data_IF_275160861325
#
_entry.id   IF_275160861325
#
_cell.length_a   1.000
_cell.length_b   1.000
_cell.length_c   1.000
_cell.angle_alpha   90.00
_cell.angle_beta   90.00
_cell.angle_gamma   90.00
#
_symmetry.space_group_name_H-M   'P 1'
#
loop_
_entity.id
_entity.type
_entity.pdbx_description
1 polymer ?
#
# COMPACT_ATOMS: atom_id res chain seq x y z
N UNK A 1 36.74 -56.22 16.73
CA UNK A 1 35.27 -56.56 16.69
C UNK A 1 34.86 -54.81 17.80
N UNK A 2 35.56 -53.99 18.07
CA UNK A 2 35.17 -53.08 19.06
C UNK A 2 35.09 -52.04 18.19
N UNK A 3 35.84 -51.21 17.23
CA UNK A 3 35.58 -50.33 16.48
C UNK A 3 33.84 -50.09 15.81
N UNK A 4 33.57 -51.29 15.86
CA UNK A 4 32.36 -50.75 15.30
C UNK A 4 31.38 -50.70 16.28
N UNK A 5 31.47 -50.35 17.59
CA UNK A 5 30.27 -49.94 18.38
C UNK A 5 30.29 -48.15 18.97
N UNK A 6 31.14 -47.38 18.92
CA UNK A 6 31.88 -46.18 18.53
C UNK A 6 30.67 -45.44 17.66
N UNK A 7 30.78 -45.80 16.28
CA UNK A 7 30.13 -45.00 15.37
C UNK A 7 28.48 -44.70 15.66
N UNK A 8 27.80 -45.90 16.28
CA UNK A 8 26.13 -45.71 16.58
C UNK A 8 26.16 -44.89 17.89
N UNK A 9 27.15 -44.50 18.34
CA UNK A 9 26.67 -43.39 19.80
C UNK A 9 26.95 -41.91 19.65
N UNK A 10 27.21 -41.67 18.10
CA UNK A 10 27.53 -40.40 17.90
C UNK A 10 26.07 -39.54 16.90
N UNK A 11 25.07 -40.84 16.85
CA UNK A 11 24.11 -40.54 15.84
C UNK A 11 22.95 -39.96 16.09
N UNK A 12 22.99 -40.66 17.60
CA UNK A 12 21.87 -39.85 18.58
C UNK A 12 21.67 -38.51 18.99
N UNK A 13 22.25 -37.19 18.96
CA UNK A 13 22.49 -36.13 19.27
C UNK A 13 22.44 -35.29 17.89
N UNK A 14 21.59 -35.26 16.91
CA UNK A 14 21.22 -34.66 16.02
C UNK A 14 19.73 -34.20 16.58
N UNK A 15 19.47 -33.57 17.59
CA UNK A 15 18.08 -33.08 18.07
C UNK A 15 17.18 -33.03 17.40
N UNK A 16 16.02 -33.62 17.23
CA UNK A 16 14.94 -33.44 16.20
C UNK A 16 14.19 -32.02 16.72
N UNK A 17 14.68 -31.01 15.25
CA UNK A 17 14.05 -29.87 15.12
C UNK A 17 12.55 -30.26 15.26
N UNK A 18 12.01 -31.06 15.12
CA UNK A 18 10.72 -31.10 14.27
C UNK A 18 9.49 -31.67 15.23
N UNK A 19 9.45 -31.23 16.46
CA UNK A 19 8.91 -30.84 17.49
C UNK A 19 8.40 -29.79 18.07
N UNK A 20 7.25 -29.08 17.65
CA UNK A 20 6.61 -27.71 18.02
C UNK A 20 6.95 -27.81 19.59
N UNK A 21 7.47 -27.01 19.95
CA UNK A 21 7.77 -26.05 21.52
C UNK A 21 6.45 -25.66 22.36
N UNK A 22 6.00 -26.93 22.96
CA UNK A 22 4.65 -26.54 23.83
C UNK A 22 4.33 -25.09 24.39
N UNK A 23 3.42 -24.33 23.75
CA UNK A 23 3.75 -22.93 24.19
C UNK A 23 3.55 -22.79 25.76
N UNK A 24 5.12 -22.31 26.01
CA UNK A 24 5.58 -21.93 27.63
C UNK A 24 4.02 -21.64 28.21
N UNK A 25 3.45 -21.34 29.11
CA UNK A 25 1.87 -21.09 29.73
C UNK A 25 2.57 -19.90 30.10
N UNK A 26 2.81 -18.46 29.48
CA UNK A 26 2.61 -17.24 30.11
C UNK A 26 2.47 -17.18 31.39
N UNK A 27 2.81 -16.85 32.11
CA UNK A 27 2.25 -16.18 33.42
C UNK A 27 2.21 -14.93 33.62
N UNK A 28 2.75 -14.33 32.60
CA UNK A 28 2.71 -13.01 32.60
C UNK A 28 0.94 -12.52 32.20
N UNK A 29 0.80 -11.51 32.61
CA UNK A 29 -0.40 -10.90 32.88
C UNK A 29 -0.50 -10.69 31.01
N UNK A 30 -1.76 -10.95 30.40
CA UNK A 30 -2.12 -10.81 28.73
C UNK A 30 -2.29 -9.01 28.85
N UNK A 31 -1.42 -8.78 28.39
CA UNK A 31 -1.91 -6.92 28.66
C UNK A 31 -2.92 -6.92 27.23
N UNK A 32 -4.17 -6.72 27.43
CA UNK A 32 -4.96 -6.72 26.51
C UNK A 32 -4.81 -5.68 25.82
N UNK A 33 -4.21 -5.86 24.19
CA UNK A 33 -3.57 -4.74 23.48
C UNK A 33 -4.73 -3.98 22.61
N UNK A 34 -5.92 -4.69 23.19
CA UNK A 34 -7.00 -4.23 21.93
C UNK A 34 -8.28 -2.55 22.91
N UNK A 35 -8.11 -3.30 24.60
CA UNK A 35 -8.61 -2.49 25.62
C UNK A 35 -7.86 -1.04 25.57
N UNK A 36 -6.54 -1.28 25.28
CA UNK A 36 -5.43 -0.12 25.27
C UNK A 36 -5.35 0.68 23.74
N UNK A 37 -5.81 0.00 22.91
CA UNK A 37 -6.23 0.57 21.49
C UNK A 37 -7.11 1.38 21.49
N UNK A 38 -8.05 0.99 21.88
CA UNK A 38 -9.49 1.65 21.92
C UNK A 38 -9.29 3.31 22.91
N UNK A 39 -9.11 3.11 24.16
CA UNK A 39 -8.36 3.98 24.86
C UNK A 39 -7.31 5.31 24.38
N UNK A 40 -6.36 4.71 23.88
CA UNK A 40 -5.16 5.90 23.05
C UNK A 40 -6.25 6.22 21.58
N UNK A 41 -7.28 5.70 21.42
CA UNK A 41 -7.66 6.04 20.33
C UNK A 41 -8.93 7.19 20.62
N UNK A 42 -9.03 7.14 21.75
CA UNK A 42 -10.11 8.18 22.37
C UNK A 42 -9.28 8.91 22.97
N UNK A 43 -8.29 9.02 23.78
CA UNK A 43 -7.42 9.78 24.32
C UNK A 43 -6.60 11.16 22.54
N UNK A 44 -6.42 10.57 22.05
CA UNK A 44 -5.65 10.84 20.60
C UNK A 44 -6.74 12.01 19.92
N UNK A 45 -7.92 11.39 20.02
CA UNK A 45 -9.00 11.89 19.29
C UNK A 45 -9.40 13.66 20.70
N UNK A 46 -9.18 13.25 21.44
CA UNK A 46 -9.91 14.19 22.90
C UNK A 46 -8.31 15.04 22.88
N UNK A 47 -7.41 14.95 22.95
CA UNK A 47 -6.32 15.80 23.00
C UNK A 47 -5.93 16.69 21.59
N UNK A 48 -6.07 16.17 20.65
CA UNK A 48 -6.18 16.50 18.72
C UNK A 48 -7.38 17.57 18.71
N UNK A 49 -8.25 17.77 19.47
CA UNK A 49 -9.43 18.17 19.31
C UNK A 49 -9.12 19.56 20.67
N UNK A 50 -9.04 20.77 20.16
CA UNK A 50 -8.65 22.11 20.77
C UNK A 50 -10.12 22.02 22.53
N UNK A 51 -11.10 21.27 22.01
CA UNK A 51 -11.55 21.28 23.35
C UNK A 51 -11.05 20.90 25.09
N UNK A 52 -10.20 20.42 24.83
CA UNK A 52 -9.23 19.84 25.86
C UNK A 52 -8.63 21.11 26.57
N UNK A 53 -8.32 22.10 25.88
CA UNK A 53 -7.52 23.23 26.27
C UNK A 53 -8.61 24.10 26.78
N UNK A 54 -9.95 24.41 26.36
CA UNK A 54 -11.02 25.41 26.61
C UNK A 54 -11.27 24.54 28.10
N UNK A 55 -11.65 23.33 28.44
CA UNK A 55 -12.13 22.60 29.82
C UNK A 55 -10.91 22.77 30.42
N UNK A 56 -9.65 22.76 30.26
CA UNK A 56 -8.89 22.63 31.53
C UNK A 56 -8.66 24.61 31.83
N UNK A 57 -8.78 25.34 30.76
CA UNK A 57 -9.00 26.70 31.21
C UNK A 57 -10.38 27.02 32.03
N UNK A 58 -11.29 26.66 31.80
CA UNK A 58 -12.33 26.61 32.45
C UNK A 58 -12.47 26.36 34.07
N UNK A 59 -11.87 24.80 34.05
CA UNK A 59 -11.83 24.24 35.56
C UNK A 59 -10.68 25.43 36.34
N UNK A 60 -9.23 25.79 35.49
CA UNK A 60 -8.56 26.47 36.21
C UNK A 60 -9.21 28.04 36.57
N UNK A 61 -10.40 28.90 35.71
CA UNK A 61 -10.78 30.07 36.10
C UNK A 61 -12.04 29.84 37.14
N UNK A 62 -12.30 28.37 36.88
CA UNK A 62 -13.27 28.03 37.92
C UNK A 62 -12.61 27.62 39.35
N UNK A 63 -11.36 27.62 39.44
CA UNK A 63 -10.89 27.41 40.97
C UNK A 63 -10.53 28.82 41.63
N UNK A 64 -9.83 29.40 40.67
CA UNK A 64 -9.79 30.73 40.50
C UNK A 64 -10.77 31.61 41.39
N UNK A 65 -11.34 31.51 40.85
CA UNK A 65 -12.85 32.42 41.02
C UNK A 65 -13.57 32.15 42.37
N UNK A 66 -13.25 30.53 42.95
CA UNK A 66 -13.96 30.10 44.17
C UNK A 66 -12.91 30.31 45.48
N UNK A 67 -11.42 30.28 45.01
CA UNK A 67 -10.69 30.70 45.81
C UNK A 67 -10.44 31.98 46.67
N UNK A 68 -11.01 32.89 45.34
CA UNK A 68 -11.01 34.82 45.07
C UNK A 68 -12.47 34.90 45.51
N UNK A 69 -13.49 34.46 45.43
CA UNK A 69 -14.85 35.19 45.77
C UNK A 69 -14.93 34.46 47.15
N UNK A 70 -15.30 33.49 47.81
CA UNK A 70 -15.28 32.69 48.84
C UNK A 70 -14.75 33.32 49.93
N UNK A 71 -15.70 33.09 50.92
CA UNK A 71 -15.18 33.73 52.45
C UNK A 71 -14.02 33.00 52.86
N UNK A 72 -13.43 33.79 53.64
CA UNK A 72 -11.58 33.43 54.54
C UNK A 72 -12.07 31.98 54.59
N UNK A 73 -12.92 31.40 55.53
CA UNK A 73 -12.76 30.00 56.20
C UNK A 73 -13.35 28.69 54.97
N UNK A 74 -13.95 29.01 53.71
CA UNK A 74 -14.26 28.33 52.64
C UNK A 74 -13.07 28.67 51.55
N UNK A 75 -12.11 29.08 51.93
CA UNK A 75 -10.75 29.40 50.92
C UNK A 75 -10.04 27.96 50.86
N UNK A 76 -9.53 27.25 50.20
CA UNK A 76 -9.21 26.00 50.18
C UNK A 76 -7.99 26.24 49.93
N UNK A 77 -7.65 27.02 48.91
CA UNK A 77 -6.52 27.83 48.10
C UNK A 77 -6.05 29.05 47.88
N UNK A 78 -5.34 29.90 48.88
CA UNK A 78 -5.25 31.22 48.48
C UNK A 78 -4.31 31.52 48.59
N UNK A 79 -4.08 33.05 47.51
CA UNK A 79 -3.10 33.43 46.99
C UNK A 79 -1.58 33.40 47.36
N UNK A 80 -0.23 32.71 46.96
CA UNK A 80 -0.38 32.19 45.29
C UNK A 80 -0.75 30.92 45.30
N UNK A 81 -1.69 29.86 45.65
CA UNK A 81 -2.42 28.84 45.06
C UNK A 81 -1.35 27.33 44.66
N UNK A 82 -1.19 27.27 46.17
CA UNK A 82 -0.03 26.20 45.71
C UNK A 82 -0.93 25.32 45.87
N UNK A 83 -1.90 24.73 45.73
CA UNK A 83 -2.66 23.43 45.54
C UNK A 83 -2.79 23.58 44.45
N UNK A 84 -3.51 24.54 43.61
CA UNK A 84 -3.52 24.68 41.89
C UNK A 84 -2.06 24.02 41.10
N UNK A 85 -0.96 24.40 41.50
CA UNK A 85 0.32 24.36 41.21
C UNK A 85 1.09 22.96 41.33
N UNK A 86 0.44 22.60 42.77
CA UNK A 86 1.09 20.84 43.14
C UNK A 86 0.03 19.84 42.41
N UNK A 87 -1.31 20.26 42.18
CA UNK A 87 -1.96 19.79 40.86
C UNK A 87 -1.21 19.46 39.62
N UNK A 88 -1.21 20.63 39.09
CA UNK A 88 -0.55 20.95 37.92
C UNK A 88 0.75 20.44 37.30
N UNK A 89 1.86 20.94 38.72
CA UNK A 89 2.57 20.11 38.01
C UNK A 89 2.58 18.38 38.13
N UNK A 90 1.99 17.75 39.19
CA UNK A 90 1.31 16.22 39.63
C UNK A 90 0.86 15.96 37.98
N UNK A 91 0.12 16.55 37.30
CA UNK A 91 -0.61 16.30 36.05
C UNK A 91 -0.10 16.19 35.43
N UNK A 92 1.38 17.21 34.81
CA UNK A 92 2.20 17.23 34.01
C UNK A 92 3.41 15.80 33.78
N UNK A 93 3.55 16.02 35.10
CA UNK A 93 4.46 14.11 35.41
C UNK A 93 3.61 13.09 35.09
N UNK A 94 2.70 12.78 35.55
CA UNK A 94 1.91 12.03 34.94
C UNK A 94 1.27 11.70 33.85
N UNK A 95 0.70 12.85 32.89
CA UNK A 95 0.71 12.84 31.84
C UNK A 95 2.31 12.14 30.47
N UNK A 96 3.28 12.41 30.99
CA UNK A 96 4.31 12.32 29.92
C UNK A 96 4.42 10.42 29.76
N UNK A 97 4.20 9.47 30.79
CA UNK A 97 4.22 8.24 30.82
C UNK A 97 3.45 7.61 30.09
N UNK A 98 1.86 8.30 30.28
CA UNK A 98 0.70 7.82 29.43
C UNK A 98 1.29 8.43 28.20
N UNK A 99 1.62 9.17 27.79
CA UNK A 99 1.73 9.77 26.03
C UNK A 99 2.87 8.96 25.71
N UNK A 100 3.97 8.34 26.74
CA UNK A 100 4.85 7.58 25.71
C UNK A 100 4.18 6.22 25.57
N UNK A 101 3.28 5.84 26.26
CA UNK A 101 2.88 4.45 26.07
C UNK A 101 2.05 4.41 25.08
N UNK A 102 0.80 5.71 24.73
CA UNK A 102 0.28 5.55 23.46
C UNK A 102 1.29 6.04 22.21
N UNK A 103 2.81 6.60 22.39
CA UNK A 103 3.37 6.97 21.36
C UNK A 103 3.68 5.23 20.60
N UNK A 104 4.20 4.56 21.87
CA UNK A 104 4.99 3.69 21.10
C UNK A 104 4.23 3.05 20.38
N UNK A 105 2.74 2.62 20.69
CA UNK A 105 1.84 1.89 19.62
C UNK A 105 1.49 2.66 18.48
N UNK A 106 1.57 3.93 18.36
CA UNK A 106 1.41 4.84 17.07
C UNK A 106 2.90 4.29 16.18
N UNK A 107 4.21 4.32 16.97
CA UNK A 107 5.31 4.10 16.15
C UNK A 107 5.03 2.54 15.52
N UNK A 108 4.63 1.84 16.27
CA UNK A 108 4.76 0.15 16.01
C UNK A 108 3.84 0.05 14.84
N UNK A 109 2.69 1.02 14.69
CA UNK A 109 1.75 0.80 13.38
C UNK A 109 2.31 1.44 12.31
N UNK A 110 2.80 2.54 12.31
CA UNK A 110 3.30 3.59 11.84
C UNK A 110 4.88 2.55 10.81
N UNK A 111 5.25 1.70 11.84
CA UNK A 111 6.65 0.92 11.17
C UNK A 111 5.95 -0.48 10.19
N UNK A 112 4.92 -1.15 10.87
CA UNK A 112 4.20 -1.60 9.70
C UNK A 112 3.55 -1.21 8.27
N UNK A 113 2.88 -0.13 8.69
CA UNK A 113 2.72 0.49 7.36
C UNK A 113 3.87 0.93 6.84
N UNK A 114 5.00 1.30 6.83
CA UNK A 114 6.24 1.49 6.13
C UNK A 114 7.00 0.44 5.84
N UNK A 115 6.51 -0.51 6.27
CA UNK A 115 7.22 -2.16 6.02
C UNK A 115 6.40 -2.46 4.85
N UNK A 116 4.85 -2.47 4.85
CA UNK A 116 3.98 -2.40 3.45
C UNK A 116 3.88 -1.60 1.85
N UNK A 117 4.55 -0.18 2.70
CA UNK A 117 4.43 0.55 1.84
C UNK A 117 5.91 0.39 0.64
N UNK A 118 6.88 -0.10 1.18
CA UNK A 118 8.02 -0.19 0.87
C UNK A 118 7.87 -1.48 -0.50
N UNK A 119 7.35 -2.53 0.27
CA UNK A 119 7.03 -4.11 -0.46
C UNK A 119 5.93 -3.84 -1.61
N UNK A 120 5.17 -2.64 -1.43
CA UNK A 120 3.84 -2.33 -2.29
C UNK A 120 4.98 -1.55 -3.39
N UNK A 121 5.79 -0.60 -3.29
CA UNK A 121 6.85 0.11 -3.87
C UNK A 121 7.82 -0.73 -4.83
N UNK A 122 8.63 -2.13 -4.70
CA UNK A 122 8.94 -2.97 -4.70
C UNK A 122 8.39 -3.55 -5.59
N UNK A 123 6.95 -3.80 -5.72
CA UNK A 123 6.31 -4.89 -6.60
C UNK A 123 5.68 -4.01 -7.27
N UNK A 124 5.56 -2.54 -7.57
CA UNK A 124 5.07 -1.60 -8.35
C UNK A 124 6.49 -0.94 -9.40
N UNK A 125 7.66 -1.37 -8.63
CA UNK A 125 8.63 -1.14 -9.70
C UNK A 125 8.73 -2.28 -10.72
N UNK A 126 8.59 -3.94 -10.42
CA UNK A 126 8.89 -4.71 -10.50
C UNK A 126 7.71 -4.94 -11.89
N UNK A 127 6.40 -4.47 -11.41
CA UNK A 127 5.42 -3.96 -12.10
C UNK A 127 5.74 -3.44 -13.75
N UNK A 128 6.24 -2.49 -13.19
CA UNK A 128 7.00 -1.45 -14.55
C UNK A 128 7.98 -1.65 -14.90
N UNK A 129 8.74 -2.21 -14.71
CA UNK A 129 10.05 -3.29 -15.66
C UNK A 129 9.52 -4.59 -16.57
N UNK A 130 8.32 -4.99 -16.01
CA UNK A 130 7.76 -5.95 -16.60
C UNK A 130 6.70 -5.32 -17.59
N UNK A 131 5.98 -4.78 -17.56
CA UNK A 131 5.20 -3.69 -18.56
C UNK A 131 6.47 -3.16 -19.43
N UNK A 132 7.55 -2.35 -18.99
CA UNK A 132 7.84 -1.39 -20.12
C UNK A 132 8.75 -2.84 -20.83
N UNK A 133 9.21 -4.03 -20.42
CA UNK A 133 9.82 -5.35 -21.56
C UNK A 133 8.77 -5.49 -22.48
N UNK A 134 7.56 -5.97 -21.73
CA UNK A 134 6.17 -5.91 -22.72
C UNK A 134 6.28 -5.04 -24.01
N UNK A 135 6.40 -3.90 -23.33
CA UNK A 135 6.20 -3.04 -24.19
C UNK A 135 7.43 -3.06 -25.25
N UNK A 136 8.25 -2.88 -25.04
CA UNK A 136 9.49 -3.38 -25.87
C UNK A 136 9.68 -4.38 -27.01
N UNK A 137 9.13 -5.70 -26.40
CA UNK A 137 9.10 -6.57 -27.24
C UNK A 137 7.67 -6.36 -28.27
N UNK A 138 6.37 -5.99 -27.34
CA UNK A 138 5.76 -5.55 -28.39
C UNK A 138 6.24 -4.65 -29.57
N UNK A 139 6.83 -3.49 -29.07
CA UNK A 139 7.30 -2.38 -30.01
C UNK A 139 8.46 -3.78 -31.30
N UNK A 140 9.33 -4.60 -30.79
CA UNK A 140 9.91 -5.40 -31.77
C UNK A 140 8.98 -6.04 -32.94
N UNK A 141 7.99 -6.74 -32.01
CA UNK A 141 7.12 -7.57 -33.15
C UNK A 141 6.72 -6.52 -33.91
N UNK A 142 5.93 -5.63 -33.46
CA UNK A 142 5.28 -4.49 -34.72
C UNK A 142 5.98 -4.04 -35.18
N UNK A 143 7.48 -4.15 -35.10
CA UNK A 143 8.42 -3.37 -35.80
C UNK A 143 8.71 -4.10 -37.48
N UNK A 144 9.39 -5.69 -36.63
CA UNK A 144 9.16 -6.65 -37.86
C UNK A 144 8.13 -7.21 -38.79
N UNK A 145 6.71 -6.28 -38.38
CA UNK A 145 5.72 -7.25 -39.25
C UNK A 145 4.65 -5.78 -39.92
N UNK A 146 4.91 -4.59 -39.45
CA UNK A 146 4.54 -3.32 -40.06
C UNK A 146 5.51 -2.20 -40.42
N UNK A 147 6.46 -2.60 -40.76
CA UNK A 147 7.65 -1.21 -41.52
C UNK A 147 7.61 -1.17 -42.80
N UNK A 148 6.84 -0.56 -43.04
CA UNK A 148 6.48 0.34 -44.35
C UNK A 148 6.60 -0.44 -46.05
N UNK A 149 7.69 -1.29 -46.16
CA UNK A 149 7.79 -2.41 -46.84
C UNK A 149 6.83 -3.19 -47.23
N UNK A 150 5.97 -4.07 -45.99
CA UNK A 150 5.20 -5.02 -46.21
C UNK A 150 4.16 -4.30 -46.52
N UNK A 151 3.64 -3.01 -46.16
CA UNK A 151 2.70 -2.56 -46.04
C UNK A 151 2.27 -1.87 -47.75
N UNK A 152 3.60 -1.54 -48.29
CA UNK A 152 3.48 -1.53 -49.78
C UNK A 152 3.31 -2.40 -50.46
N UNK A 153 4.08 -3.32 -50.62
CA UNK A 153 3.84 -4.38 -50.66
C UNK A 153 2.74 -5.33 -51.20
N UNK A 154 1.78 -4.77 -49.74
CA UNK A 154 0.61 -5.55 -49.83
C UNK A 154 -0.47 -4.47 -50.59
N UNK A 155 -0.37 -3.15 -50.53
CA UNK A 155 -1.16 -2.53 -51.10
C UNK A 155 -0.76 -2.17 -52.68
N UNK A 156 0.35 -2.76 -52.86
CA UNK A 156 0.65 -2.75 -54.44
C UNK A 156 0.22 -3.92 -55.01
N UNK A 157 0.08 -4.92 -54.37
CA UNK A 157 -0.54 -6.52 -54.75
C UNK A 157 -2.07 -6.10 -54.77
N UNK A 158 -2.52 -5.45 -53.54
CA UNK A 158 -4.39 -5.56 -53.80
C UNK A 158 -4.29 -4.21 -55.28
N UNK A 159 -3.50 -3.39 -55.40
CA UNK A 159 -3.98 -2.84 -56.39
C UNK A 159 -3.55 -3.07 -57.88
N UNK A 160 -2.53 -4.18 -58.03
CA UNK A 160 -2.10 -4.92 -59.05
C UNK A 160 -3.77 -5.51 -59.13
N UNK A 161 -4.01 -6.99 -59.06
CA UNK A 161 -5.42 -7.19 -58.84
C UNK A 161 -6.63 -6.04 -59.45
N UNK A 162 -6.88 -5.04 -58.70
CA UNK A 162 -7.52 -4.25 -59.35
C UNK A 162 -7.65 -4.00 -60.25
N UNK A 163 -6.25 -3.60 -61.04
CA UNK A 163 -6.62 -3.52 -62.56
C UNK A 163 -6.38 -4.78 -63.49
N UNK A 164 -5.67 -5.84 -62.88
CA UNK A 164 -6.01 -7.35 -63.55
C UNK A 164 -7.49 -6.95 -63.78
N UNK A 165 -8.01 -7.19 -62.68
CA UNK A 165 -9.69 -7.42 -62.74
C UNK A 165 -10.34 -6.45 -63.42
N UNK A 166 -9.89 -5.40 -63.73
CA UNK A 166 -10.59 -3.73 -64.68
C UNK A 166 -10.03 -4.47 -66.25
N UNK A 167 -8.81 -4.94 -66.42
CA UNK A 167 -8.61 -5.65 -67.75
C UNK A 167 -9.07 -6.78 -68.35
N UNK A 168 -9.15 -7.63 -67.18
CA UNK A 168 -10.46 -8.50 -67.97
C UNK A 168 -11.73 -7.96 -68.39
N UNK A 169 -12.21 -7.13 -67.92
CA UNK A 169 -13.63 -6.55 -67.84
C UNK A 169 -13.54 -5.84 -69.33
N UNK A 170 -12.37 -5.06 -69.69
CA UNK A 170 -12.53 -4.74 -71.18
C UNK A 170 -12.11 -5.64 -71.97
N UNK A 171 -10.84 -6.83 -71.61
CA UNK A 171 -10.97 -7.27 -72.61
C UNK A 171 -12.00 -8.12 -73.19
N UNK A 172 -12.97 -8.90 -72.59
CA UNK A 172 -13.86 -9.23 -72.37
C UNK A 172 -15.04 -8.27 -73.28
N UNK A 173 -14.99 -7.37 -73.35
CA UNK A 173 -16.22 -6.22 -73.58
C UNK A 173 -15.47 -5.95 -75.30
N UNK A 174 -14.34 -5.79 -75.50
CA UNK A 174 -13.64 -5.69 -76.76
C UNK A 174 -13.59 -7.34 -77.95
N UNK A 175 -13.39 -8.03 -76.76
CA UNK A 175 -13.80 -9.32 -78.06
C UNK A 175 -15.38 -9.49 -78.37
N UNK A 176 -16.51 -9.17 -77.80
CA UNK A 176 -17.38 -8.78 -78.31
C UNK A 176 -17.61 -7.91 -78.73
N UNK A 177 -17.05 -6.69 -79.14
CA UNK A 177 -17.49 -5.95 -79.92
C UNK A 177 -16.31 -6.37 -81.70
N UNK A 178 -15.47 -7.10 -81.58
CA UNK A 178 -14.64 -7.28 -82.33
C UNK A 178 -15.30 -8.79 -83.12
N UNK A 179 -16.35 -9.13 -82.75
CA UNK A 179 -17.25 -10.03 -83.08
C UNK A 179 -18.23 -10.05 -84.05
N UNK A 180 -18.69 -8.09 -83.63
CA UNK A 180 -20.22 -7.60 -84.15
C UNK A 180 -20.06 -7.21 -85.70
N UNK A 181 -18.86 -7.35 -86.49
CA UNK A 181 -18.64 -6.83 -88.00
C UNK A 181 -19.34 -8.00 -88.98
N UNK A 182 -19.93 -6.58 -89.90
CA UNK A 182 -21.16 -7.58 -91.13
C UNK A 182 -20.60 -8.08 -92.13
N UNK A 183 -20.83 -8.96 -92.81
CA UNK A 183 -20.67 -10.28 -93.84
C UNK A 183 -20.18 -8.90 -94.97
N UNK A 184 -18.76 -9.81 -95.75
CA UNK A 184 -18.94 -9.12 -97.12
C UNK A 184 -20.07 -9.47 -97.81
N UNK A 185 -21.09 -8.23 -98.29
CA UNK A 185 -21.44 -8.83 -99.71
C UNK A 185 -20.48 -9.67 -100.89
N UNK A 186 -21.74 -10.48 -101.48
CA UNK A 186 -21.50 -11.11 -102.86
C UNK A 186 -20.78 -9.93 -104.09
#
# INVERSE_FOLDING_TARGET
>A
MEVARERERERSTRGRLDVPRAPRRRLLPEYDPDAFGRLSEEIARFLGTGRFIVWMTFVVTVWIIWNVVMPAPLRFDEYPFIFLTLALSLQASYAAPLILLAQNRQDDRDRVNLEQDRKQNERSIADTEFLTREIASLRMGLGEVATRDWIRSELQELVKDLEQTGRMDRDAEQTVTRTGGPPPGM
#
